data_IF_745551076621
#
_entry.id   IF_745551076621
#
_cell.length_a   1.000
_cell.length_b   1.000
_cell.length_c   1.000
_cell.angle_alpha   90.00
_cell.angle_beta   90.00
_cell.angle_gamma   90.00
#
_symmetry.space_group_name_H-M   'P 1'
#
loop_
_entity.id
_entity.type
_entity.pdbx_description
1 polymer ?
#
# COMPACT_ATOMS: atom_id res chain seq x y z
N UNK A 1 33.31 -9.67 64.91
CA UNK A 1 32.07 -10.85 65.87
C UNK A 1 31.11 -10.12 64.96
N UNK A 2 29.84 -10.51 64.95
CA UNK A 2 28.75 -10.62 64.16
C UNK A 2 28.98 -9.80 62.84
N UNK A 3 27.71 -10.40 61.77
CA UNK A 3 26.88 -11.48 61.57
C UNK A 3 26.37 -10.54 60.80
N UNK A 4 25.81 -10.60 59.21
CA UNK A 4 24.12 -10.43 58.83
C UNK A 4 24.42 -11.27 57.41
N UNK A 5 23.52 -12.31 57.38
CA UNK A 5 23.49 -12.87 56.08
C UNK A 5 22.53 -11.95 55.27
N UNK A 6 22.73 -12.77 53.81
CA UNK A 6 21.54 -11.80 53.15
C UNK A 6 21.38 -13.04 52.34
N UNK A 7 20.00 -13.44 52.48
CA UNK A 7 19.09 -14.70 51.59
C UNK A 7 19.47 -13.88 50.96
N UNK A 8 19.54 -14.44 49.19
CA UNK A 8 19.37 -14.55 47.66
C UNK A 8 18.24 -15.08 47.43
N UNK A 9 16.75 -13.96 47.02
CA UNK A 9 15.87 -14.24 46.61
C UNK A 9 16.21 -14.62 44.93
N UNK A 10 15.32 -15.70 45.07
CA UNK A 10 15.81 -16.51 43.39
C UNK A 10 14.31 -16.01 42.65
N UNK A 11 14.09 -15.57 41.34
CA UNK A 11 12.99 -14.96 40.27
C UNK A 11 12.44 -16.38 40.38
N UNK A 12 11.31 -15.95 40.67
CA UNK A 12 9.86 -17.12 40.45
C UNK A 12 9.23 -17.12 38.93
N UNK A 13 10.13 -18.15 38.68
CA UNK A 13 9.99 -18.22 36.81
C UNK A 13 7.97 -18.62 36.79
N UNK A 14 7.34 -17.27 36.28
CA UNK A 14 6.19 -17.11 35.60
C UNK A 14 5.64 -18.47 34.48
N UNK A 15 4.78 -19.33 34.94
CA UNK A 15 4.79 -21.04 34.03
C UNK A 15 3.88 -19.97 32.47
N UNK A 16 4.34 -19.78 31.38
CA UNK A 16 3.68 -19.53 30.47
C UNK A 16 2.47 -20.68 29.95
N UNK A 17 1.09 -20.14 29.80
CA UNK A 17 0.23 -21.49 29.87
C UNK A 17 0.23 -21.72 28.37
N UNK A 18 -0.45 -23.14 28.38
CA UNK A 18 0.37 -23.80 26.76
C UNK A 18 -1.22 -23.47 26.16
N UNK A 19 -1.17 -23.10 24.77
CA UNK A 19 -2.38 -23.22 23.77
C UNK A 19 -2.39 -25.37 23.61
N UNK A 20 -4.23 -25.12 24.08
CA UNK A 20 -4.76 -26.21 23.37
C UNK A 20 -3.78 -26.41 22.70
N UNK A 21 -3.88 -28.04 22.35
CA UNK A 21 -4.01 -28.60 20.76
C UNK A 21 -5.22 -28.59 20.24
N UNK A 22 -5.60 -28.28 19.09
CA UNK A 22 -6.24 -28.56 18.24
C UNK A 22 -6.40 -29.74 17.67
N UNK A 23 -7.86 -30.43 18.17
CA UNK A 23 -7.33 -31.90 18.27
C UNK A 23 -7.12 -32.28 16.67
N UNK A 24 -6.66 -33.04 16.29
CA UNK A 24 -6.16 -33.95 14.91
C UNK A 24 -7.74 -34.57 14.83
N UNK A 25 -8.80 -34.51 14.31
CA UNK A 25 -9.77 -35.26 13.55
C UNK A 25 -8.98 -36.41 12.87
N UNK A 26 -9.72 -38.07 13.54
CA UNK A 26 -9.13 -39.10 12.87
C UNK A 26 -10.01 -39.31 12.01
N UNK A 27 -9.31 -40.02 10.80
CA UNK A 27 -9.75 -40.76 9.90
C UNK A 27 -10.83 -41.84 10.28
N UNK A 28 -11.86 -41.73 10.07
CA UNK A 28 -13.37 -42.68 9.86
C UNK A 28 -13.21 -43.27 8.42
N UNK A 29 -13.21 -44.20 8.76
CA UNK A 29 -13.41 -45.50 6.92
C UNK A 29 -14.37 -45.23 6.64
N UNK A 30 -15.82 -44.84 7.21
CA UNK A 30 -17.17 -44.62 6.64
C UNK A 30 -17.67 -42.99 6.74
N UNK A 31 -16.83 -42.42 6.81
CA UNK A 31 -17.87 -41.24 6.62
C UNK A 31 -18.77 -40.74 4.62
N UNK A 32 -19.55 -40.32 4.80
CA UNK A 32 -19.66 -39.75 3.25
C UNK A 32 -18.94 -39.33 2.92
N UNK A 33 -18.56 -39.78 1.39
CA UNK A 33 -17.61 -38.22 0.66
C UNK A 33 -18.39 -37.25 0.41
N UNK A 34 -17.87 -36.22 0.75
CA UNK A 34 -17.92 -34.66 0.20
C UNK A 34 -17.87 -34.52 -1.33
N UNK A 35 -18.70 -34.40 -1.88
CA UNK A 35 -18.33 -34.72 -3.41
C UNK A 35 -17.08 -33.65 -3.84
N UNK A 36 -16.20 -33.82 -4.53
CA UNK A 36 -15.34 -32.97 -4.85
C UNK A 36 -16.10 -32.64 -6.29
N UNK A 37 -15.57 -31.65 -7.05
CA UNK A 37 -16.83 -30.63 -8.10
C UNK A 37 -18.03 -30.48 -7.32
N UNK A 38 -18.24 -28.76 -7.37
CA UNK A 38 -19.26 -28.15 -7.64
C UNK A 38 -18.68 -26.57 -8.06
N UNK A 39 -18.87 -26.52 -9.45
CA UNK A 39 -18.75 -25.31 -10.14
C UNK A 39 -19.04 -24.06 -9.19
N UNK A 40 -18.30 -22.85 -9.21
CA UNK A 40 -18.66 -21.86 -8.63
C UNK A 40 -19.80 -21.09 -9.12
N UNK A 41 -20.93 -21.87 -8.58
CA UNK A 41 -22.34 -21.15 -8.60
C UNK A 41 -22.28 -20.09 -7.33
N UNK A 42 -21.77 -18.99 -7.30
CA UNK A 42 -22.13 -18.06 -6.29
C UNK A 42 -22.16 -16.44 -6.62
N UNK A 43 -23.52 -16.62 -7.32
CA UNK A 43 -24.07 -14.87 -6.93
C UNK A 43 -24.89 -14.81 -6.07
N UNK A 44 -23.63 -14.86 -4.93
CA UNK A 44 -24.09 -14.41 -3.41
C UNK A 44 -24.82 -13.03 -3.79
N UNK A 45 -26.22 -12.89 -4.72
CA UNK A 45 -26.25 -11.72 -4.96
C UNK A 45 -26.69 -10.76 -3.49
N UNK A 46 -25.72 -9.78 -3.22
CA UNK A 46 -25.82 -9.09 -2.02
C UNK A 46 -27.55 -8.52 -2.25
N UNK A 47 -27.51 -8.87 -0.70
CA UNK A 47 -29.52 -7.89 -0.65
C UNK A 47 -29.20 -6.55 -0.86
N UNK A 48 -30.68 -6.68 -1.71
CA UNK A 48 -31.06 -4.91 -2.35
C UNK A 48 -30.51 -4.12 -1.53
N UNK A 49 -30.73 -3.87 0.05
CA UNK A 49 -30.46 -2.90 0.73
C UNK A 49 -29.02 -2.15 0.88
N UNK A 50 -27.99 -3.59 0.74
CA UNK A 50 -26.23 -3.20 1.00
C UNK A 50 -26.00 -2.54 -0.62
N UNK A 51 -26.68 -2.98 -1.83
CA UNK A 51 -26.63 -2.14 -3.08
C UNK A 51 -27.03 -1.03 -2.98
N UNK A 52 -28.59 -0.85 -2.57
CA UNK A 52 -29.24 0.71 -2.42
C UNK A 52 -28.08 1.63 -2.08
N UNK A 53 -27.81 1.27 -0.30
CA UNK A 53 -26.92 1.95 0.19
C UNK A 53 -25.75 2.06 -0.64
N UNK A 54 -25.08 1.82 -0.81
CA UNK A 54 -23.86 1.56 -1.54
C UNK A 54 -24.25 2.98 -3.02
N UNK A 55 -25.15 2.25 -3.76
CA UNK A 55 -25.68 3.86 -4.76
C UNK A 55 -26.20 5.17 -4.31
N UNK A 56 -26.84 4.52 -2.96
CA UNK A 56 -26.84 6.07 -2.21
C UNK A 56 -25.84 6.85 -1.86
N UNK A 57 -24.70 6.21 -0.97
CA UNK A 57 -23.74 6.65 -1.24
C UNK A 57 -22.59 7.18 -1.86
N UNK A 58 -22.68 6.85 -3.50
CA UNK A 58 -22.29 7.50 -4.33
C UNK A 58 -22.65 8.46 -4.55
N UNK A 59 -24.24 8.64 -4.53
CA UNK A 59 -25.13 9.61 -4.92
C UNK A 59 -25.34 10.56 -3.90
N UNK A 60 -24.60 10.83 -3.11
CA UNK A 60 -25.36 11.76 -2.11
C UNK A 60 -23.30 12.16 -1.40
N UNK A 61 -22.34 11.87 -2.12
CA UNK A 61 -20.98 12.10 -1.98
C UNK A 61 -21.00 13.00 -3.22
N UNK A 62 -20.54 14.40 -2.70
CA UNK A 62 -20.10 15.22 -3.35
C UNK A 62 -18.61 14.77 -4.06
N UNK A 63 -18.55 14.31 -5.52
CA UNK A 63 -18.03 13.47 -6.31
C UNK A 63 -16.43 14.34 -6.43
N UNK A 64 -16.35 14.55 -5.87
CA UNK A 64 -14.29 14.88 -5.52
C UNK A 64 -13.61 13.67 -6.41
N UNK A 65 -13.28 14.01 -7.89
CA UNK A 65 -12.47 13.26 -8.61
C UNK A 65 -10.93 13.30 -8.45
N UNK A 66 -10.56 12.22 -9.17
CA UNK A 66 -9.26 12.42 -9.29
C UNK A 66 -9.24 13.48 -10.75
N UNK A 67 -7.99 14.63 -10.31
CA UNK A 67 -7.50 15.28 -11.05
C UNK A 67 -6.17 15.35 -12.01
N UNK A 68 -6.02 14.44 -12.59
CA UNK A 68 -4.35 14.10 -13.57
C UNK A 68 -3.62 15.41 -13.73
N UNK A 69 -4.27 16.35 -13.80
CA UNK A 69 -3.39 17.63 -14.02
C UNK A 69 -2.90 17.87 -12.67
N UNK A 70 -3.85 18.54 -11.57
CA UNK A 70 -3.62 19.28 -10.19
C UNK A 70 -2.10 17.95 -9.73
N UNK A 71 -2.94 16.62 -10.11
CA UNK A 71 -2.30 15.41 -9.14
C UNK A 71 -0.69 15.35 -9.68
N UNK A 72 -0.52 15.18 -11.07
CA UNK A 72 0.97 15.66 -12.02
C UNK A 72 1.47 17.24 -11.35
N UNK A 73 1.43 18.23 -11.01
CA UNK A 73 1.34 19.56 -10.49
C UNK A 73 2.03 19.24 -8.93
N UNK A 74 1.15 18.33 -8.35
CA UNK A 74 1.75 17.82 -7.08
C UNK A 74 2.94 16.91 -6.99
N UNK A 75 2.91 15.81 -7.94
CA UNK A 75 4.18 15.39 -8.65
C UNK A 75 5.41 15.60 -8.52
N UNK A 76 5.36 16.81 -9.50
CA UNK A 76 6.67 17.45 -9.98
C UNK A 76 7.04 18.55 -8.55
N UNK A 77 6.32 18.81 -7.86
CA UNK A 77 6.57 19.96 -6.75
C UNK A 77 6.96 18.98 -5.51
N UNK A 78 6.37 17.58 -5.26
CA UNK A 78 7.47 17.00 -4.23
C UNK A 78 8.47 16.51 -4.88
N UNK A 79 8.85 16.11 -6.04
CA UNK A 79 9.84 15.56 -6.46
C UNK A 79 10.70 16.48 -6.67
N UNK A 80 10.40 18.27 -7.03
CA UNK A 80 11.45 18.99 -7.00
C UNK A 80 11.70 19.52 -5.42
N UNK A 81 10.91 19.62 -4.30
CA UNK A 81 11.33 19.85 -3.29
C UNK A 81 12.31 18.76 -2.75
N UNK A 82 11.67 17.48 -3.00
CA UNK A 82 12.60 16.61 -2.34
C UNK A 82 14.14 16.03 -2.53
N UNK A 83 14.57 16.19 -4.34
CA UNK A 83 15.31 16.05 -4.66
C UNK A 83 16.13 16.77 -5.70
N UNK A 84 15.63 18.31 -5.59
CA UNK A 84 16.15 19.35 -6.29
C UNK A 84 17.88 19.48 -5.62
N UNK A 85 18.20 19.25 -4.67
CA UNK A 85 20.05 19.57 -3.75
C UNK A 85 20.11 18.15 -3.71
N UNK A 86 19.75 16.92 -4.05
CA UNK A 86 20.30 15.51 -3.36
C UNK A 86 20.92 14.90 -5.28
N UNK A 87 21.88 14.52 -4.38
CA UNK A 87 23.18 13.72 -5.31
C UNK A 87 22.80 12.19 -5.13
N UNK A 88 22.76 10.91 -6.64
CA UNK A 88 22.88 10.07 -6.18
C UNK A 88 23.71 9.07 -5.76
N UNK A 89 23.07 8.36 -4.40
CA UNK A 89 23.79 7.53 -3.43
C UNK A 89 22.82 6.10 -3.65
N UNK A 90 23.28 5.04 -3.70
CA UNK A 90 22.51 4.24 -4.31
C UNK A 90 21.57 3.39 -2.25
N UNK A 91 22.57 3.41 -1.56
CA UNK A 91 22.48 3.46 -0.06
C UNK A 91 21.40 4.76 0.56
N UNK A 92 20.90 5.76 -0.13
CA UNK A 92 20.17 6.83 0.29
C UNK A 92 18.95 6.37 -0.59
N UNK A 93 18.58 6.15 -1.81
CA UNK A 93 17.54 6.06 -2.76
C UNK A 93 16.48 4.96 -1.81
N UNK A 94 16.84 3.93 -1.54
CA UNK A 94 15.65 3.47 -1.28
C UNK A 94 15.03 3.89 -0.07
N UNK A 95 15.25 5.29 0.68
CA UNK A 95 14.87 5.58 1.66
C UNK A 95 14.08 6.69 1.16
N UNK A 96 14.86 7.54 0.10
CA UNK A 96 14.10 8.12 -0.53
C UNK A 96 12.88 8.27 -1.26
N UNK A 97 13.03 7.32 -1.90
CA UNK A 97 11.69 6.72 -2.96
C UNK A 97 10.53 6.29 -1.82
N UNK A 98 10.54 6.33 -1.14
CA UNK A 98 9.72 5.85 -0.16
C UNK A 98 9.12 6.99 0.69
N UNK A 99 10.17 8.03 1.17
CA UNK A 99 9.69 9.55 1.98
C UNK A 99 8.50 9.91 0.92
N UNK A 100 9.15 10.13 -0.94
CA UNK A 100 8.51 10.41 -1.95
C UNK A 100 6.72 10.04 -1.61
N UNK A 101 7.03 8.79 -2.01
CA UNK A 101 5.44 8.32 -2.27
C UNK A 101 5.04 8.38 -0.79
N UNK A 102 5.64 8.16 0.60
CA UNK A 102 4.36 8.84 1.83
C UNK A 102 4.11 9.85 1.69
N UNK A 103 4.75 10.91 1.19
CA UNK A 103 4.35 12.44 1.17
C UNK A 103 3.56 12.36 0.08
N UNK A 104 3.80 12.29 -1.10
CA UNK A 104 2.50 12.23 -2.35
C UNK A 104 1.27 11.50 -2.35
N UNK A 105 1.11 10.50 -1.03
CA UNK A 105 -0.37 9.75 -0.72
C UNK A 105 -0.62 10.73 0.47
N UNK A 106 -0.18 11.17 1.19
CA UNK A 106 -0.69 12.09 1.99
C UNK A 106 -0.89 13.45 1.15
N UNK A 107 -0.55 14.06 0.76
CA UNK A 107 -0.99 15.18 -0.30
C UNK A 107 -2.04 14.72 -1.08
N UNK A 108 -1.94 13.83 -1.98
CA UNK A 108 -3.03 13.33 -2.45
C UNK A 108 -4.29 13.46 -2.04
N UNK A 109 -4.32 12.47 -0.82
CA UNK A 109 -5.29 11.75 -0.19
C UNK A 109 -6.05 13.24 -0.03
N UNK A 110 -5.99 14.01 0.54
CA UNK A 110 -6.49 15.68 0.89
C UNK A 110 -7.05 16.16 -0.27
N UNK A 111 -6.80 15.94 -1.76
CA UNK A 111 -7.08 16.60 -2.11
C UNK A 111 -8.65 15.70 -3.10
N UNK A 112 -8.04 14.56 -3.43
CA UNK A 112 -8.82 13.65 -4.27
C UNK A 112 -9.67 12.55 -3.23
N UNK A 113 -9.95 12.84 -1.94
CA UNK A 113 -10.74 12.41 -1.23
C UNK A 113 -10.47 10.52 -0.61
N UNK A 114 -11.32 10.01 0.02
CA UNK A 114 -11.47 8.84 0.71
C UNK A 114 -11.99 7.71 -0.12
N UNK A 115 -12.21 7.84 -1.44
CA UNK A 115 -13.27 6.98 -2.07
C UNK A 115 -11.80 6.05 -2.83
N UNK A 116 -10.59 7.05 -2.88
CA UNK A 116 -9.54 6.33 -3.86
C UNK A 116 -8.50 5.49 -2.77
N UNK A 117 -8.32 4.14 -3.65
CA UNK A 117 -6.96 3.23 -3.08
C UNK A 117 -5.80 4.42 -3.93
N UNK A 118 -4.87 4.32 -3.20
CA UNK A 118 -3.63 5.21 -4.08
C UNK A 118 -2.58 4.11 -3.97
N UNK A 119 -2.16 3.78 -5.15
CA UNK A 119 -0.87 2.75 -5.47
C UNK A 119 -0.02 4.10 -6.07
N UNK A 120 1.19 4.18 -5.31
CA UNK A 120 2.40 5.12 -6.00
C UNK A 120 3.62 4.25 -6.07
N UNK A 121 4.06 3.98 -7.51
CA UNK A 121 5.40 3.72 -7.41
C UNK A 121 6.36 4.87 -7.95
N UNK A 122 8.03 4.75 -7.02
CA UNK A 122 8.21 6.16 -7.76
C UNK A 122 9.99 5.48 -7.98
N UNK A 123 10.27 5.67 -8.97
CA UNK A 123 11.81 4.85 -9.48
C UNK A 123 12.80 6.06 -9.21
N UNK A 124 13.76 6.24 -8.89
CA UNK A 124 14.99 7.15 -8.62
C UNK A 124 16.36 6.24 -9.27
N UNK A 125 17.01 6.56 -10.24
CA UNK A 125 18.31 6.40 -11.03
C UNK A 125 19.95 7.82 -10.80
N UNK A 126 20.45 6.76 -11.28
CA UNK A 126 21.42 7.90 -11.16
C UNK A 126 21.19 8.91 -12.69
N UNK A 127 21.66 9.73 -13.12
CA UNK A 127 21.45 10.96 -13.76
C UNK A 127 22.70 11.96 -14.35
N UNK A 128 22.41 12.63 -14.86
CA UNK A 128 23.85 13.30 -15.52
C UNK A 128 24.51 13.35 -16.64
N UNK A 129 24.64 11.75 -16.74
CA UNK A 129 25.45 11.32 -17.68
C UNK A 129 24.65 11.22 -19.23
N UNK A 130 24.96 11.74 -20.22
CA UNK A 130 24.58 11.25 -21.50
C UNK A 130 24.20 10.14 -21.78
N UNK A 131 24.34 8.96 -21.06
CA UNK A 131 24.02 7.64 -21.03
C UNK A 131 22.98 7.21 -20.61
N UNK A 132 22.52 7.84 -19.54
CA UNK A 132 21.38 7.34 -18.55
C UNK A 132 19.89 7.66 -18.78
N UNK A 133 19.64 6.79 -19.66
CA UNK A 133 18.50 6.67 -20.55
C UNK A 133 17.01 5.61 -19.52
N UNK A 134 16.43 6.55 -18.52
CA UNK A 134 14.98 6.06 -17.91
C UNK A 134 13.79 5.75 -18.37
N UNK A 135 13.31 5.08 -18.92
CA UNK A 135 11.89 4.77 -19.67
C UNK A 135 10.84 3.58 -18.75
N UNK A 136 10.06 4.41 -18.25
CA UNK A 136 8.85 3.55 -17.58
C UNK A 136 7.63 3.47 -17.90
N UNK A 137 7.01 3.12 -18.26
CA UNK A 137 5.88 2.02 -18.64
C UNK A 137 5.19 1.29 -17.73
N UNK A 138 3.94 1.63 -17.39
CA UNK A 138 2.93 0.50 -16.98
C UNK A 138 1.80 -0.14 -17.44
N UNK A 139 1.20 -1.65 -17.55
CA UNK A 139 -0.06 -2.13 -17.84
C UNK A 139 -0.19 -2.36 -17.04
N UNK A 140 -2.13 -2.06 -17.07
CA UNK A 140 -3.29 -2.51 -15.95
C UNK A 140 -4.43 -2.42 -16.50
N UNK A 141 -5.26 -3.26 -15.91
CA UNK A 141 -6.90 -3.80 -16.15
C UNK A 141 -7.52 -2.79 -14.83
N UNK A 142 -8.67 -2.17 -15.08
CA UNK A 142 -8.99 -1.16 -14.25
C UNK A 142 -10.29 -0.74 -14.98
N UNK A 143 -10.78 0.02 -14.34
CA UNK A 143 -12.19 0.80 -14.61
C UNK A 143 -12.01 2.28 -15.48
N UNK A 144 -12.34 1.99 -16.68
CA UNK A 144 -11.78 3.29 -17.41
C UNK A 144 -12.48 4.76 -17.27
N UNK A 145 -14.02 4.68 -16.18
CA UNK A 145 -14.66 5.93 -16.20
C UNK A 145 -14.71 6.25 -14.71
N UNK A 146 -14.00 5.53 -13.76
CA UNK A 146 -13.45 5.43 -12.16
C UNK A 146 -12.13 5.15 -11.60
N UNK A 147 -11.08 4.74 -12.14
CA UNK A 147 -9.40 4.94 -12.23
C UNK A 147 -8.75 5.45 -13.14
N UNK A 148 -7.95 6.19 -12.29
CA UNK A 148 -6.97 7.45 -13.24
C UNK A 148 -6.01 7.53 -12.70
N UNK A 149 -4.77 7.92 -13.34
CA UNK A 149 -3.37 7.83 -12.56
C UNK A 149 -2.96 8.96 -13.45
N UNK A 150 -1.84 9.88 -12.99
CA UNK A 150 -1.06 10.98 -12.99
C UNK A 150 0.59 10.42 -12.62
N UNK A 151 1.82 10.67 -13.70
CA UNK A 151 3.09 10.31 -13.73
C UNK A 151 3.63 12.20 -13.94
N UNK A 152 5.02 11.71 -13.43
CA UNK A 152 5.79 13.29 -12.89
C UNK A 152 6.97 12.58 -13.07
N UNK A 153 8.17 13.23 -13.50
CA UNK A 153 9.54 13.42 -13.87
C UNK A 153 9.94 14.84 -13.08
N UNK A 154 11.43 14.18 -12.80
CA UNK A 154 12.33 14.70 -12.29
C UNK A 154 13.63 14.67 -12.56
N UNK A 155 14.49 15.71 -12.92
CA UNK A 155 16.19 15.16 -13.52
C UNK A 155 16.84 16.27 -12.66
N UNK A 156 17.86 16.28 -12.30
CA UNK A 156 19.21 17.24 -11.85
C UNK A 156 20.69 16.57 -12.45
N UNK A 157 22.01 17.27 -11.98
CA UNK A 157 23.08 17.01 -12.71
C UNK A 157 23.32 15.34 -11.97
N UNK A 158 22.59 14.75 -10.77
CA UNK A 158 23.08 13.74 -10.77
C UNK A 158 22.06 12.87 -10.44
N UNK A 159 21.28 13.04 -10.78
CA UNK A 159 19.55 11.83 -10.97
C UNK A 159 18.76 11.80 -11.72
N UNK A 160 18.07 10.97 -11.88
CA UNK A 160 16.81 10.78 -12.86
C UNK A 160 15.43 10.26 -11.67
N UNK A 161 14.54 11.09 -11.26
CA UNK A 161 13.06 10.55 -10.85
C UNK A 161 12.32 10.13 -11.78
N UNK A 162 11.44 9.41 -11.55
CA UNK A 162 9.88 9.14 -12.49
C UNK A 162 9.01 8.86 -10.64
N UNK A 163 7.51 9.33 -10.85
CA UNK A 163 6.68 8.66 -9.82
C UNK A 163 5.31 8.76 -10.83
N UNK A 164 4.69 7.83 -10.30
CA UNK A 164 3.04 7.27 -10.84
C UNK A 164 2.38 7.42 -9.89
N UNK A 165 1.31 7.64 -9.74
CA UNK A 165 0.28 7.26 -8.96
C UNK A 165 -1.00 6.86 -9.32
N UNK A 166 -1.57 5.69 -8.90
CA UNK A 166 -2.27 5.07 -9.54
C UNK A 166 -3.75 5.59 -8.52
N UNK A 167 -4.95 5.79 -8.88
CA UNK A 167 -5.89 6.08 -8.13
C UNK A 167 -7.15 4.94 -8.53
N UNK A 168 -7.30 4.15 -7.51
CA UNK A 168 -8.43 3.31 -7.77
C UNK A 168 -10.04 3.58 -7.07
N UNK A 169 -10.26 3.40 -7.80
CA UNK A 169 -11.98 4.03 -6.84
C UNK A 169 -12.97 2.72 -6.38
N UNK A 170 -13.19 3.04 -4.87
CA UNK A 170 -13.80 1.62 -4.51
C UNK A 170 -14.73 1.98 -3.99
#
# INVERSE_FOLDING_TARGET
MAGVGILREEPVRKKASVPTQRGRRAWSPHGKMRPRSGTWHGDEELPDMVKNARKLTDSLATEVRFDPGLIQDVIDMVLTETLAHETYAASKMGVMSKRVSDVLKTRIRGLCGDRFKLVCIVVITEGGTEESALHVTSQCVWDHERDDFASGSFSNDALHAVATVFAIHC
#
